data_IF_217144686004
#
_entry.id   IF_217144686004
#
_cell.length_a   1.000
_cell.length_b   1.000
_cell.length_c   1.000
_cell.angle_alpha   90.00
_cell.angle_beta   90.00
_cell.angle_gamma   90.00
#
_symmetry.space_group_name_H-M   'P 1'
#
loop_
_entity.id
_entity.type
_entity.pdbx_description
1 polymer ?
#
# COMPACT_ATOMS: atom_id res chain seq x y z
N UNK A 1 -27.57 19.21 -29.97
CA UNK A 1 -27.05 17.87 -29.27
C UNK A 1 -26.16 18.29 -28.51
N UNK A 2 -25.12 19.16 -28.42
CA UNK A 2 -24.08 19.32 -28.32
C UNK A 2 -23.61 19.97 -26.22
N UNK A 3 -24.88 20.55 -26.00
CA UNK A 3 -24.78 21.36 -24.56
C UNK A 3 -25.16 19.97 -23.45
N UNK A 4 -26.31 19.15 -23.99
CA UNK A 4 -26.17 17.97 -23.28
C UNK A 4 -25.09 17.18 -22.51
N UNK A 5 -24.22 17.23 -23.35
CA UNK A 5 -23.20 16.44 -23.53
C UNK A 5 -22.15 16.99 -22.12
N UNK A 6 -22.06 18.33 -21.87
CA UNK A 6 -20.95 19.20 -21.51
C UNK A 6 -21.77 18.79 -19.95
N UNK A 7 -23.22 19.18 -19.84
CA UNK A 7 -23.37 19.16 -18.33
C UNK A 7 -23.84 17.31 -17.64
N UNK A 8 -22.96 16.26 -18.39
CA UNK A 8 -23.23 15.15 -17.87
C UNK A 8 -21.86 15.10 -17.35
N UNK A 9 -20.69 15.83 -17.95
CA UNK A 9 -19.43 15.33 -18.11
C UNK A 9 -18.84 16.40 -16.69
N UNK A 10 -19.73 17.23 -16.01
CA UNK A 10 -19.51 18.13 -15.22
C UNK A 10 -19.90 17.35 -13.87
N UNK A 11 -21.17 16.83 -13.56
CA UNK A 11 -21.14 15.62 -12.07
C UNK A 11 -20.98 14.77 -12.14
N UNK A 12 -20.86 15.05 -10.45
CA UNK A 12 -20.30 13.70 -9.86
C UNK A 12 -21.08 12.87 -10.49
N UNK A 13 -22.43 12.89 -10.38
CA UNK A 13 -22.94 11.28 -11.09
C UNK A 13 -23.25 11.01 -12.47
N UNK A 14 -22.76 12.01 -13.00
CA UNK A 14 -21.76 11.02 -14.60
C UNK A 14 -20.85 10.38 -14.76
N UNK A 15 -19.86 10.35 -13.53
CA UNK A 15 -18.78 9.38 -13.35
C UNK A 15 -19.19 8.28 -12.68
N UNK A 16 -20.31 7.82 -12.15
CA UNK A 16 -20.77 6.87 -11.61
C UNK A 16 -21.55 6.00 -12.20
N UNK A 17 -22.72 7.18 -13.35
CA UNK A 17 -23.46 6.49 -14.82
C UNK A 17 -22.13 5.75 -15.46
N UNK A 18 -21.30 6.62 -15.54
CA UNK A 18 -20.46 6.01 -16.68
C UNK A 18 -19.66 4.68 -16.04
N UNK A 19 -19.29 4.76 -14.58
CA UNK A 19 -18.73 3.54 -14.02
C UNK A 19 -19.68 2.61 -14.26
N UNK A 20 -20.93 2.70 -13.54
CA UNK A 20 -21.98 1.41 -13.96
C UNK A 20 -22.41 1.11 -15.73
N UNK A 21 -22.19 2.08 -16.45
CA UNK A 21 -22.57 1.97 -17.96
C UNK A 21 -20.85 1.09 -18.52
N UNK A 22 -20.05 1.23 -17.73
CA UNK A 22 -18.71 0.05 -18.41
C UNK A 22 -18.59 -1.55 -17.51
N UNK A 23 -19.37 -1.09 -16.42
CA UNK A 23 -19.88 -2.20 -15.49
C UNK A 23 -20.91 -3.42 -16.12
N UNK A 24 -21.97 -2.48 -16.93
CA UNK A 24 -22.85 -2.60 -17.65
C UNK A 24 -22.69 -3.58 -19.24
N UNK A 25 -21.73 -3.35 -19.91
CA UNK A 25 -21.13 -3.38 -21.04
C UNK A 25 -19.98 -4.67 -20.82
N UNK A 26 -20.27 -5.80 -20.57
CA UNK A 26 -19.77 -6.91 -20.46
C UNK A 26 -18.10 -7.07 -20.71
N UNK A 27 -17.43 -6.93 -20.33
CA UNK A 27 -16.32 -7.32 -20.44
C UNK A 27 -16.14 -9.00 -20.61
N UNK A 28 -16.24 -9.75 -21.59
CA UNK A 28 -15.92 -11.13 -21.54
C UNK A 28 -14.42 -11.46 -20.40
N UNK A 29 -14.59 -11.83 -19.48
CA UNK A 29 -13.54 -11.90 -18.55
C UNK A 29 -12.75 -12.66 -19.34
N UNK A 30 -11.37 -12.49 -19.45
CA UNK A 30 -10.71 -13.79 -20.38
C UNK A 30 -10.49 -15.02 -19.28
N UNK A 31 -11.18 -16.24 -19.90
CA UNK A 31 -10.78 -17.41 -19.05
C UNK A 31 -9.76 -17.72 -17.98
N UNK A 32 -10.14 -18.06 -16.84
CA UNK A 32 -9.32 -17.95 -15.92
C UNK A 32 -8.21 -19.30 -16.12
N UNK A 33 -7.21 -18.42 -16.20
CA UNK A 33 -6.05 -19.02 -16.44
C UNK A 33 -6.03 -20.37 -15.32
N UNK A 34 -6.30 -21.53 -15.01
CA UNK A 34 -6.26 -22.97 -13.95
C UNK A 34 -4.63 -22.63 -13.52
N UNK A 35 -4.28 -21.33 -12.61
CA UNK A 35 -2.71 -21.02 -12.21
C UNK A 35 -3.05 -21.99 -11.20
N UNK A 36 -1.48 -22.67 -11.28
CA UNK A 36 -1.25 -23.94 -10.18
C UNK A 36 -1.11 -22.94 -8.57
N UNK A 37 -2.11 -23.14 -7.30
CA UNK A 37 -1.61 -22.03 -6.48
C UNK A 37 0.62 -22.06 -6.72
N UNK A 38 0.59 -21.02 -6.68
CA UNK A 38 1.96 -20.69 -6.38
C UNK A 38 2.66 -20.70 -4.31
N UNK A 39 2.71 -20.99 -3.92
CA UNK A 39 3.29 -21.32 -2.55
C UNK A 39 3.77 -19.59 -2.18
N UNK A 40 2.85 -19.53 -1.08
CA UNK A 40 3.30 -18.06 -1.25
C UNK A 40 4.14 -17.64 -0.38
N UNK A 41 5.11 -16.43 -0.96
CA UNK A 41 6.58 -16.50 0.03
C UNK A 41 6.14 -15.46 0.97
N UNK A 42 7.15 -14.88 1.53
CA UNK A 42 7.32 -14.68 2.93
C UNK A 42 8.28 -13.69 2.91
N UNK A 43 8.26 -12.68 4.09
CA UNK A 43 9.13 -11.78 4.38
C UNK A 43 10.00 -12.29 5.38
N UNK A 44 11.44 -11.66 5.44
CA UNK A 44 12.41 -12.33 6.27
C UNK A 44 11.79 -11.97 7.76
N UNK A 45 11.96 -12.55 9.06
CA UNK A 45 11.40 -12.15 10.55
C UNK A 45 11.90 -10.32 10.51
N UNK A 46 13.17 -10.31 10.04
CA UNK A 46 14.22 -9.14 10.37
C UNK A 46 13.48 -7.92 9.24
N UNK A 47 12.69 -8.34 8.29
CA UNK A 47 12.14 -7.01 7.43
C UNK A 47 11.25 -6.52 8.27
N UNK A 48 11.71 -4.68 7.90
CA UNK A 48 10.78 -3.28 8.10
C UNK A 48 10.55 -2.58 6.80
N UNK A 49 9.60 -2.85 6.31
CA UNK A 49 9.41 -2.48 4.60
C UNK A 49 8.35 -1.41 4.69
N UNK A 50 8.55 -0.14 4.84
CA UNK A 50 8.01 1.38 4.05
C UNK A 50 7.05 0.61 2.80
N UNK A 51 6.11 1.23 2.85
CA UNK A 51 5.33 1.85 1.67
C UNK A 51 4.87 3.31 1.48
N UNK A 52 5.00 3.87 0.49
CA UNK A 52 4.97 5.31 -0.13
C UNK A 52 4.95 5.72 -1.16
N UNK A 53 4.24 6.51 -1.47
CA UNK A 53 4.05 7.30 -2.66
C UNK A 53 3.83 9.03 -2.55
N UNK A 54 4.16 9.74 -3.31
CA UNK A 54 3.74 10.84 -3.22
C UNK A 54 2.72 11.16 -4.00
N UNK A 55 1.71 10.90 -4.60
CA UNK A 55 0.37 10.94 -5.22
C UNK A 55 0.10 9.61 -4.22
N UNK A 56 -1.45 10.76 -4.23
CA UNK A 56 -2.60 9.53 -3.44
C UNK A 56 -3.40 8.52 -4.72
N UNK A 57 -4.04 7.06 -4.53
CA UNK A 57 -4.80 6.62 -5.18
C UNK A 57 -4.14 6.10 -5.98
N UNK A 58 -2.60 5.79 -6.00
CA UNK A 58 -2.05 5.04 -6.87
C UNK A 58 -1.76 3.13 -6.02
N UNK A 59 -2.53 3.07 -4.92
CA UNK A 59 -2.85 1.46 -4.62
C UNK A 59 -1.47 1.56 -3.16
N UNK A 60 -0.99 2.44 -2.51
CA UNK A 60 0.11 2.69 -1.76
C UNK A 60 -0.41 1.54 -0.61
N UNK A 61 -1.15 1.70 0.30
CA UNK A 61 -2.22 0.85 1.17
C UNK A 61 -2.50 -0.22 0.67
N UNK A 62 -3.12 -0.69 -0.55
CA UNK A 62 -3.55 -1.45 -0.94
C UNK A 62 -2.68 -2.75 -1.30
N UNK A 63 -0.98 -2.34 -1.97
CA UNK A 63 0.01 -3.23 -1.77
C UNK A 63 0.25 -3.48 -0.53
N UNK A 64 0.98 -2.69 0.18
CA UNK A 64 1.11 -2.94 2.25
C UNK A 64 0.39 -3.91 2.80
N UNK A 65 -1.02 -3.56 2.44
CA UNK A 65 -1.91 -4.84 2.83
C UNK A 65 -1.72 -6.42 2.37
N UNK A 66 -1.76 -6.32 1.01
CA UNK A 66 -1.29 -7.53 -0.15
C UNK A 66 -0.10 -7.96 0.41
N UNK A 67 0.67 -7.37 0.58
CA UNK A 67 2.32 -7.98 0.89
C UNK A 67 2.06 -8.70 2.25
N UNK A 68 1.70 -7.81 3.39
CA UNK A 68 1.06 -8.45 4.11
C UNK A 68 0.39 -9.38 4.80
N UNK A 69 -0.59 -9.79 3.83
CA UNK A 69 -1.60 -10.68 3.83
C UNK A 69 -0.87 -12.05 3.46
N UNK A 70 -0.02 -11.87 2.28
CA UNK A 70 0.35 -13.09 1.19
C UNK A 70 1.77 -13.71 2.19
N UNK A 71 2.53 -12.37 2.69
CA UNK A 71 3.35 -13.23 3.66
C UNK A 71 2.73 -14.34 4.94
N UNK A 72 2.07 -13.41 5.22
CA UNK A 72 0.85 -14.21 7.06
C UNK A 72 0.61 -15.45 6.12
N UNK A 73 0.58 -15.85 4.54
CA UNK A 73 -0.34 -17.05 4.53
C UNK A 73 0.84 -17.62 4.06
N UNK A 74 2.36 -17.59 3.80
CA UNK A 74 3.31 -18.12 4.14
C UNK A 74 3.81 -18.58 5.19
N UNK A 75 3.30 -18.48 6.10
CA UNK A 75 3.59 -18.78 7.58
C UNK A 75 4.25 -18.58 8.54
N UNK A 76 4.42 -16.67 7.95
CA UNK A 76 5.13 -15.68 8.74
C UNK A 76 4.08 -14.32 8.92
N UNK A 77 3.51 -14.12 9.77
CA UNK A 77 2.62 -13.22 9.98
C UNK A 77 3.34 -11.91 10.45
N UNK A 78 3.39 -10.89 9.51
CA UNK A 78 4.29 -9.61 10.05
C UNK A 78 3.30 -8.75 10.89
N UNK A 79 3.68 -8.08 11.38
CA UNK A 79 3.09 -6.80 11.64
C UNK A 79 2.66 -5.43 10.76
N UNK A 80 1.52 -5.38 10.09
CA UNK A 80 1.02 -4.01 9.72
C UNK A 80 0.52 -3.10 10.72
N UNK A 81 1.69 -1.74 10.47
CA UNK A 81 1.13 -0.79 10.56
C UNK A 81 0.46 0.53 9.73
N UNK A 82 -0.76 0.83 9.96
CA UNK A 82 -1.04 2.13 9.02
C UNK A 82 -0.77 3.09 9.80
N UNK A 83 0.19 3.87 9.33
CA UNK A 83 0.74 5.51 9.12
C UNK A 83 0.29 6.07 8.51
N UNK A 84 -0.75 6.21 7.53
CA UNK A 84 -1.18 7.29 6.80
C UNK A 84 -1.59 8.09 8.02
N UNK A 85 -1.09 9.37 8.50
CA UNK A 85 -1.94 10.14 8.78
C UNK A 85 -2.48 10.94 7.90
N UNK A 86 -2.90 11.21 6.96
CA UNK A 86 -4.05 12.19 6.38
C UNK A 86 -5.19 11.17 6.73
N UNK A 87 -5.48 9.74 5.90
CA UNK A 87 -6.74 9.21 5.66
C UNK A 87 -5.95 7.57 5.80
N UNK A 88 -6.36 7.35 6.92
CA UNK A 88 -5.59 6.12 7.63
C UNK A 88 -7.10 5.08 7.07
N UNK A 89 -7.07 4.00 6.57
CA UNK A 89 -8.21 3.77 5.50
C UNK A 89 -8.53 2.15 5.94
N UNK A 90 -7.07 1.54 6.16
CA UNK A 90 -6.87 0.09 6.10
C UNK A 90 -8.20 -0.43 7.17
N UNK A 91 -7.66 -0.03 8.29
CA UNK A 91 -9.07 -0.74 9.53
C UNK A 91 -10.48 -0.25 9.12
N UNK A 92 -11.19 0.67 8.25
CA UNK A 92 -12.52 0.44 7.27
C UNK A 92 -12.32 -0.33 6.47
N UNK A 93 -11.22 -0.33 5.23
CA UNK A 93 -11.77 -1.55 4.19
C UNK A 93 -10.99 -2.79 5.11
N UNK A 94 -11.10 -3.43 6.04
CA UNK A 94 -10.71 -4.60 6.73
C UNK A 94 -12.18 -4.89 7.86
N UNK A 95 -12.89 -3.80 7.64
CA UNK A 95 -14.32 -4.15 8.55
C UNK A 95 -13.86 -4.25 10.20
N UNK A 96 -12.84 -3.62 10.34
CA UNK A 96 -12.21 -4.24 11.94
C UNK A 96 -12.22 -2.76 12.48
N UNK A 97 -12.93 -2.43 13.70
CA UNK A 97 -13.34 -1.87 14.54
C UNK A 97 -11.90 -2.09 16.02
N UNK A 98 -11.59 -1.11 15.84
CA UNK A 98 -10.20 -1.43 16.64
C UNK A 98 -9.28 -0.52 17.49
N UNK A 99 -8.60 -0.40 18.55
CA UNK A 99 -7.42 0.23 19.16
C UNK A 99 -6.65 0.68 17.83
N UNK A 100 -6.34 1.92 17.92
CA UNK A 100 -5.49 2.77 16.63
C UNK A 100 -4.03 2.99 17.39
N UNK A 101 -3.04 3.33 16.51
CA UNK A 101 -1.64 3.99 16.63
C UNK A 101 -1.70 5.33 17.64
N UNK A 102 -2.90 5.56 17.88
CA UNK A 102 -2.84 6.78 18.76
C UNK A 102 -3.45 6.55 20.10
N UNK A 103 -3.77 5.46 20.18
CA UNK A 103 -4.77 4.77 21.72
C UNK A 103 -3.42 3.78 22.40
N UNK A 104 -2.90 3.36 21.66
CA UNK A 104 -1.38 2.38 21.63
C UNK A 104 -0.11 3.34 22.51
N UNK A 105 -0.09 4.41 21.67
CA UNK A 105 0.81 5.88 22.38
C UNK A 105 0.31 6.50 23.37
N UNK A 106 -1.04 6.47 23.78
CA UNK A 106 -1.33 6.56 25.41
C UNK A 106 -0.75 5.62 26.29
N UNK A 107 -0.75 4.58 25.92
CA UNK A 107 -0.98 3.16 26.90
C UNK A 107 0.05 2.42 26.49
N UNK A 108 1.50 3.01 26.49
CA UNK A 108 2.20 2.56 25.93
C UNK A 108 2.84 0.84 26.81
N UNK A 109 2.52 0.52 27.87
CA UNK A 109 2.25 -0.71 28.49
C UNK A 109 1.10 -1.97 28.42
N UNK A 110 0.64 -1.30 27.35
CA UNK A 110 -0.64 -2.29 27.21
C UNK A 110 -0.30 -1.90 25.41
N UNK A 111 0.52 -1.72 24.81
CA UNK A 111 0.25 -1.47 23.55
C UNK A 111 0.52 -2.81 22.46
N UNK A 112 1.03 -3.99 23.46
CA UNK A 112 1.03 -5.32 22.65
C UNK A 112 -0.70 -6.09 22.78
N UNK A 113 -1.51 -5.48 23.56
CA UNK A 113 -2.66 -6.01 24.28
C UNK A 113 -4.05 -5.26 22.77
N UNK A 114 -3.55 -3.97 22.03
CA UNK A 114 -3.77 -3.34 21.92
C UNK A 114 -3.97 -3.63 19.79
N UNK A 115 -2.70 -4.65 19.58
CA UNK A 115 -2.75 -4.98 18.16
C UNK A 115 -3.84 -5.93 18.23
N UNK A 116 -5.00 -5.58 17.15
CA UNK A 116 -5.59 -6.53 16.59
C UNK A 116 -5.40 -6.95 15.64
N UNK A 117 -6.15 -8.10 14.77
CA UNK A 117 -6.00 -9.03 13.94
C UNK A 117 -6.73 -8.89 12.53
N UNK A 118 -5.88 -9.08 11.52
CA UNK A 118 -6.64 -8.38 10.23
C UNK A 118 -6.60 -10.00 9.44
N UNK A 119 -6.98 -11.13 9.77
CA UNK A 119 -7.19 -12.38 9.26
C UNK A 119 -5.71 -13.30 10.42
N UNK A 120 -4.63 -13.62 9.16
CA UNK A 120 -3.75 -13.85 10.19
C UNK A 120 -2.36 -12.67 10.74
N UNK A 121 -2.55 -11.48 9.89
CA UNK A 121 -1.86 -10.85 9.97
C UNK A 121 -1.99 -10.07 11.63
N UNK A 122 -1.29 -9.20 12.29
CA UNK A 122 -0.89 -8.93 13.20
C UNK A 122 -1.08 -7.03 12.78
N UNK A 123 -2.32 -6.00 13.22
CA UNK A 123 -3.01 -5.39 12.89
C UNK A 123 -2.72 -4.33 13.85
N UNK A 124 -2.09 -2.97 13.55
CA UNK A 124 -2.07 -1.84 14.38
C UNK A 124 -3.06 -0.82 13.16
N UNK A 125 -4.24 0.08 13.64
CA UNK A 125 -4.81 0.70 12.64
C UNK A 125 -4.45 2.58 12.52
N UNK A 126 -4.27 2.87 11.84
CA UNK A 126 -4.15 4.36 12.06
C UNK A 126 -5.03 5.19 12.78
N UNK A 127 -5.15 6.24 13.04
CA UNK A 127 -6.19 6.87 13.67
C UNK A 127 -6.23 8.29 12.96
N UNK A 128 -7.34 9.07 12.68
CA UNK A 128 -7.63 10.51 12.60
C UNK A 128 -6.64 11.33 13.20
N UNK A 129 -6.74 10.87 14.40
CA UNK A 129 -5.67 11.57 15.50
C UNK A 129 -4.18 12.33 15.42
N UNK A 130 -3.75 11.22 14.23
CA UNK A 130 -2.31 11.24 13.92
C UNK A 130 -1.91 12.56 12.69
N UNK A 131 -3.01 13.18 12.60
CA UNK A 131 -2.53 14.63 12.28
C UNK A 131 -2.27 15.13 13.55
N UNK A 132 -2.45 15.27 14.25
CA UNK A 132 -2.38 16.49 15.94
C UNK A 132 -1.54 15.65 16.52
N UNK A 133 -1.54 14.31 16.52
CA UNK A 133 -0.81 13.73 17.71
C UNK A 133 0.10 12.78 17.10
N UNK A 134 0.65 13.31 15.95
CA UNK A 134 2.05 12.46 15.51
C UNK A 134 3.62 13.00 16.22
N UNK A 135 3.65 12.14 16.59
CA UNK A 135 5.08 11.90 17.90
C UNK A 135 5.96 10.81 16.91
N UNK A 136 6.82 11.05 15.91
CA UNK A 136 7.73 10.50 15.47
C UNK A 136 8.60 9.15 16.26
N UNK A 137 9.51 9.91 17.28
CA UNK A 137 10.12 9.66 17.97
C UNK A 137 9.42 8.18 19.14
N UNK A 138 8.30 8.83 19.50
CA UNK A 138 7.35 7.63 20.40
C UNK A 138 6.75 6.48 19.29
N UNK A 139 6.38 6.77 18.23
CA UNK A 139 6.04 6.04 16.80
C UNK A 139 7.27 4.81 16.85
N UNK A 140 8.33 4.90 16.31
CA UNK A 140 9.58 4.56 16.00
C UNK A 140 9.80 3.35 17.20
N UNK A 141 9.98 4.05 19.04
CA UNK A 141 10.01 3.46 19.37
C UNK A 141 9.02 2.27 19.88
N UNK A 142 7.87 2.72 19.65
CA UNK A 142 6.61 1.68 19.38
C UNK A 142 7.18 1.02 18.81
N UNK A 143 7.43 0.83 17.12
CA UNK A 143 7.45 0.25 16.11
C UNK A 143 8.66 -1.00 16.34
N UNK A 144 9.55 -0.40 17.29
CA UNK A 144 10.51 -1.33 17.75
C UNK A 144 9.98 -2.32 18.62
N UNK A 145 9.04 -2.15 19.52
CA UNK A 145 8.85 -2.80 21.01
C UNK A 145 7.78 -4.08 20.11
N UNK A 146 6.95 -3.18 19.24
CA UNK A 146 5.72 -4.50 18.38
C UNK A 146 6.49 -5.19 17.49
N UNK A 147 7.24 -5.11 16.81
CA UNK A 147 7.71 -5.65 15.57
C UNK A 147 8.98 -6.44 16.12
N UNK A 148 9.67 -6.87 17.16
CA UNK A 148 10.43 -7.51 17.98
C UNK A 148 10.03 -9.11 17.51
N UNK A 149 11.70 -9.86 17.01
CA UNK A 149 11.11 -10.89 16.47
C UNK A 149 10.03 -11.22 15.51
N UNK A 150 9.43 -10.29 14.66
CA UNK A 150 8.76 -10.27 13.38
C UNK A 150 8.91 -9.45 12.09
N UNK A 151 8.40 -9.50 10.94
CA UNK A 151 8.88 -8.72 10.01
C UNK A 151 7.58 -7.81 10.12
N UNK A 152 7.82 -6.43 10.07
CA UNK A 152 7.09 -5.28 9.72
C UNK A 152 6.41 -4.93 8.82
N UNK A 153 5.56 -4.45 8.21
CA UNK A 153 4.80 -3.45 6.68
C UNK A 153 4.39 -2.31 7.70
N UNK A 154 4.88 -0.94 6.85
CA UNK A 154 4.19 0.10 7.44
C UNK A 154 3.74 0.78 6.11
N UNK A 155 2.26 1.08 5.92
CA UNK A 155 1.65 1.89 5.41
C UNK A 155 1.85 3.67 5.54
N UNK A 156 2.81 4.01 5.13
CA UNK A 156 3.38 5.36 5.44
C UNK A 156 2.11 6.69 4.49
N UNK A 157 1.58 5.59 3.73
CA UNK A 157 0.55 6.64 3.06
C UNK A 157 0.94 7.64 1.71
N UNK A 158 0.53 8.67 1.94
CA UNK A 158 0.96 9.83 0.25
C UNK A 158 1.44 11.11 1.11
N UNK A 159 2.05 11.60 0.18
CA UNK A 159 3.13 12.62 0.61
C UNK A 159 4.26 12.89 1.10
N UNK A 160 4.88 14.36 0.75
CA UNK A 160 6.49 14.57 1.21
C UNK A 160 6.44 14.21 2.88
N UNK A 161 5.74 14.70 3.77
CA UNK A 161 5.53 14.63 5.13
C UNK A 161 5.87 13.45 5.68
N UNK A 162 5.12 12.39 4.74
CA UNK A 162 4.86 11.03 5.67
C UNK A 162 6.48 10.19 5.37
N UNK A 163 7.53 10.92 4.67
CA UNK A 163 8.59 10.47 4.82
C UNK A 163 9.43 11.20 6.16
N UNK A 164 9.14 10.82 7.35
CA UNK A 164 9.83 11.54 9.06
C UNK A 164 10.73 10.68 9.09
N UNK A 165 12.18 11.20 8.72
CA UNK A 165 13.05 10.56 8.88
C UNK A 165 13.34 9.67 10.08
N UNK A 166 13.13 9.77 11.17
CA UNK A 166 12.88 9.05 12.82
C UNK A 166 12.24 7.50 12.39
N UNK A 167 11.26 7.71 11.75
CA UNK A 167 10.30 6.63 11.02
C UNK A 167 11.04 5.71 10.09
N UNK A 168 11.11 6.51 9.08
CA UNK A 168 11.89 5.77 7.47
C UNK A 168 13.61 5.51 8.18
N UNK A 169 14.10 5.64 9.37
CA UNK A 169 15.41 5.29 9.38
C UNK A 169 15.17 3.55 10.44
N UNK A 170 14.14 3.55 10.82
CA UNK A 170 13.84 2.25 10.92
C UNK A 170 13.65 0.81 9.96
N UNK A 171 13.45 1.43 8.57
CA UNK A 171 13.25 0.42 7.67
C UNK A 171 14.43 -0.08 7.04
N UNK A 172 14.15 -1.50 6.64
CA UNK A 172 15.31 -2.00 6.02
C UNK A 172 15.07 -1.67 4.65
N UNK A 173 13.92 -1.55 4.13
CA UNK A 173 13.10 -1.25 2.76
C UNK A 173 12.14 -0.53 2.75
N UNK A 174 12.14 0.22 1.44
CA UNK A 174 11.22 1.66 0.97
C UNK A 174 10.97 1.36 -0.18
N UNK A 175 9.19 0.76 -0.61
CA UNK A 175 9.20 0.69 -1.30
C UNK A 175 7.93 2.09 -1.62
N UNK A 176 8.23 2.52 -3.54
CA UNK A 176 7.66 3.44 -3.75
C UNK A 176 7.07 3.06 -4.91
N UNK A 177 5.04 3.48 -4.50
CA UNK A 177 4.12 3.07 -5.01
C UNK A 177 4.18 3.90 -5.73
N UNK A 178 3.91 3.71 -7.47
CA UNK A 178 3.44 4.48 -8.66
C UNK A 178 2.15 3.95 -9.35
N UNK A 179 1.61 5.05 -9.73
CA UNK A 179 0.87 4.35 -11.17
C UNK A 179 0.95 4.90 -12.35
N UNK A 180 0.78 4.58 -13.65
CA UNK A 180 1.00 5.19 -14.67
C UNK A 180 0.05 6.34 -15.62
N UNK A 181 -0.52 6.84 -14.95
CA UNK A 181 -1.56 8.34 -15.28
C UNK A 181 0.01 9.67 -15.10
N UNK A 182 -0.80 10.03 -15.68
CA UNK A 182 0.53 11.30 -15.76
C UNK A 182 0.71 12.36 -14.84
N UNK A 183 0.37 12.23 -14.02
CA UNK A 183 -0.22 13.31 -12.67
C UNK A 183 0.61 12.34 -11.62
N UNK A 184 0.53 11.06 -11.85
CA UNK A 184 1.15 9.97 -10.97
C UNK A 184 2.83 9.83 -11.42
N UNK A 185 2.71 9.86 -12.58
CA UNK A 185 4.19 9.86 -12.96
C UNK A 185 5.10 10.91 -12.85
N UNK A 186 4.41 12.42 -12.85
CA UNK A 186 5.22 13.57 -12.25
C UNK A 186 5.18 13.81 -10.84
N UNK A 187 4.13 13.00 -9.94
CA UNK A 187 4.65 13.00 -8.75
C UNK A 187 6.22 11.86 -8.82
N UNK A 188 5.85 10.62 -9.50
CA UNK A 188 7.23 10.28 -9.25
C UNK A 188 8.57 10.76 -9.29
N UNK A 189 8.34 11.63 -10.77
CA UNK A 189 9.38 12.33 -10.86
C UNK A 189 10.02 13.32 -9.61
N UNK A 190 9.32 14.27 -9.06
CA UNK A 190 8.93 14.96 -8.01
C UNK A 190 9.63 14.12 -6.83
N UNK A 191 9.40 13.04 -6.32
CA UNK A 191 9.72 12.36 -5.11
C UNK A 191 11.24 12.24 -5.15
N UNK A 192 11.77 12.06 -6.21
CA UNK A 192 13.83 11.85 -5.89
C UNK A 192 14.07 13.18 -5.30
N UNK A 193 13.75 14.28 -4.69
CA UNK A 193 14.20 15.26 -3.60
C UNK A 193 13.64 14.35 -2.44
N UNK A 194 12.46 14.19 -2.03
CA UNK A 194 12.43 13.18 -0.65
C UNK A 194 12.96 11.92 -0.64
N UNK A 195 13.34 11.30 -1.86
CA UNK A 195 13.96 10.19 -1.30
C UNK A 195 15.34 10.35 -0.56
N UNK A 196 15.99 11.20 -1.33
CA UNK A 196 17.39 11.68 -1.23
C UNK A 196 18.34 11.20 0.14
N UNK A 197 17.08 11.46 1.47
CA UNK A 197 17.55 11.64 2.78
C UNK A 197 17.21 10.15 3.27
N UNK A 198 16.68 9.39 2.61
CA UNK A 198 16.43 7.95 3.09
C UNK A 198 17.67 7.04 2.93
N UNK A 199 17.80 6.41 4.24
CA UNK A 199 18.97 5.37 4.92
C UNK A 199 18.57 3.92 4.26
N UNK A 200 17.81 3.60 3.56
CA UNK A 200 17.59 2.03 3.23
C UNK A 200 17.44 2.15 1.58
N UNK A 201 17.28 0.82 1.38
CA UNK A 201 17.33 0.84 -0.17
C UNK A 201 15.92 1.16 -0.46
N UNK A 202 15.54 1.44 -1.25
CA UNK A 202 14.72 2.35 -1.94
C UNK A 202 13.90 1.73 -3.42
N UNK A 203 12.86 1.03 -3.46
CA UNK A 203 12.56 0.72 -4.96
C UNK A 203 11.08 0.67 -5.23
N UNK A 204 11.07 0.62 -6.67
CA UNK A 204 9.66 1.14 -7.25
C UNK A 204 8.66 -0.32 -7.70
N UNK A 205 7.78 -0.12 -7.20
CA UNK A 205 6.60 -0.84 -7.24
C UNK A 205 5.34 -0.02 -8.52
N UNK A 206 5.55 -0.20 -9.61
CA UNK A 206 4.31 0.11 -10.24
C UNK A 206 2.72 -0.37 -10.49
N UNK A 207 2.14 0.03 -10.35
CA UNK A 207 0.31 -0.31 -9.74
C UNK A 207 -0.27 -0.09 -11.18
N UNK A 208 -0.97 -0.82 -11.72
CA UNK A 208 -2.06 -1.06 -12.94
C UNK A 208 -1.54 -0.77 -14.48
N UNK A 209 0.41 -0.95 -14.83
CA UNK A 209 0.55 -0.78 -15.90
C UNK A 209 0.98 -2.58 -15.95
N UNK A 210 1.56 -2.63 -17.29
CA UNK A 210 2.02 -4.07 -17.89
C UNK A 210 3.62 -3.93 -17.50
N UNK A 211 3.94 -5.21 -17.75
CA UNK A 211 5.78 -5.39 -17.16
C UNK A 211 6.67 -4.39 -18.05
N UNK A 212 6.25 -4.12 -19.20
CA UNK A 212 6.75 -3.29 -20.27
C UNK A 212 7.16 -1.72 -19.84
N UNK A 213 5.62 -1.62 -19.70
CA UNK A 213 5.25 -0.17 -19.45
C UNK A 213 5.98 -0.22 -18.43
N UNK A 214 5.61 -0.53 -16.46
CA UNK A 214 6.91 -0.36 -15.67
C UNK A 214 8.27 -0.51 -15.72
N UNK A 215 8.48 -1.40 -16.53
CA UNK A 215 9.88 -1.19 -17.02
C UNK A 215 10.83 -0.27 -17.84
N UNK A 216 9.85 0.60 -18.55
CA UNK A 216 9.64 1.78 -19.44
C UNK A 216 10.02 3.09 -17.76
N UNK A 217 9.07 3.03 -17.25
CA UNK A 217 9.27 3.87 -15.87
C UNK A 217 10.22 4.00 -15.27
N UNK A 218 10.53 2.75 -14.63
CA UNK A 218 11.26 2.79 -14.04
C UNK A 218 12.64 3.02 -14.52
N UNK A 219 13.28 2.69 -16.26
CA UNK A 219 13.87 3.18 -16.67
C UNK A 219 14.47 4.74 -17.16
N UNK A 220 13.30 5.28 -16.75
CA UNK A 220 13.32 7.19 -16.61
C UNK A 220 13.79 7.65 -14.96
N UNK A 221 13.93 6.59 -13.77
CA UNK A 221 14.07 6.93 -12.96
C UNK A 221 15.06 6.28 -12.27
N UNK A 222 16.39 6.80 -11.22
CA UNK A 222 17.11 6.16 -10.51
C UNK A 222 16.54 4.71 -9.48
N UNK A 223 15.47 4.50 -10.06
CA UNK A 223 14.77 3.71 -8.75
C UNK A 223 14.89 2.30 -9.50
N UNK A 224 15.30 0.94 -8.82
CA UNK A 224 15.06 -0.30 -9.33
C UNK A 224 13.74 -0.29 -9.34
N UNK A 225 13.04 -0.99 -10.33
CA UNK A 225 11.66 -2.23 -10.34
C UNK A 225 12.05 -3.19 -9.56
N UNK A 226 10.90 -3.27 -8.79
CA UNK A 226 10.79 -3.89 -7.93
C UNK A 226 9.54 -5.41 -8.38
N UNK A 227 8.58 -4.21 -8.90
CA UNK A 227 7.37 -4.83 -8.86
C UNK A 227 6.60 -4.40 -10.24
N UNK A 228 5.92 -5.35 -10.69
CA UNK A 228 4.86 -4.38 -12.03
C UNK A 228 3.63 -5.19 -11.54
N UNK A 229 2.44 -4.34 -10.60
CA UNK A 229 1.20 -5.28 -9.96
C UNK A 229 0.35 -4.59 -11.61
N UNK A 230 -0.59 -5.72 -11.83
CA UNK A 230 -1.07 -5.32 -12.98
C UNK A 230 -2.78 -4.90 -12.57
N UNK A 231 -3.74 -4.05 -13.36
CA UNK A 231 -4.72 -3.66 -12.67
C UNK A 231 -5.71 -4.52 -12.28
N UNK A 232 -6.46 -4.93 -10.77
CA UNK A 232 -7.04 -5.73 -10.79
C UNK A 232 -8.70 -5.04 -10.31
N UNK A 233 -9.27 -5.50 -10.86
CA UNK A 233 -11.20 -5.22 -10.17
C UNK A 233 -11.48 -5.79 -9.04
N UNK A 234 -11.07 -6.66 -8.53
CA UNK A 234 -11.37 -7.02 -7.25
C UNK A 234 -10.97 -5.92 -6.18
N UNK A 235 -9.45 -5.60 -6.60
CA UNK A 235 -9.17 -4.55 -5.58
C UNK A 235 -9.73 -2.97 -5.34
N UNK A 236 -10.07 -2.96 -7.05
CA UNK A 236 -10.82 -1.42 -7.29
C UNK A 236 -11.87 -1.49 -6.41
N UNK A 237 -12.80 -2.79 -5.68
CA UNK A 237 -13.74 -2.50 -5.19
C UNK A 237 -13.73 -2.87 -3.16
N UNK A 238 -12.43 -2.51 -3.36
CA UNK A 238 -11.76 -2.74 -1.84
C UNK A 238 -11.83 -4.15 -1.01
N UNK A 239 -12.42 -5.02 -2.41
CA UNK A 239 -12.01 -6.90 -1.88
C UNK A 239 -10.98 -7.15 -1.81
N UNK A 240 -9.81 -7.70 -0.97
CA UNK A 240 -8.69 -8.01 -0.66
C UNK A 240 -8.73 -9.39 -1.46
N UNK A 241 -9.67 -9.66 -2.32
CA UNK A 241 -9.45 -11.02 -2.92
C UNK A 241 -8.67 -10.50 -4.26
N UNK A 242 -7.53 -10.69 -4.41
CA UNK A 242 -6.66 -10.09 -5.70
C UNK A 242 -6.85 -11.72 -6.66
N UNK A 243 -6.38 -11.33 -7.93
CA UNK A 243 -6.63 -12.10 -8.87
C UNK A 243 -4.69 -12.88 -8.55
N UNK A 244 -4.73 -14.38 -9.74
CA UNK A 244 -3.43 -14.67 -9.35
C UNK A 244 -2.51 -13.91 -10.36
N UNK A 245 -2.44 -13.44 -11.06
CA UNK A 245 -1.67 -12.10 -11.68
C UNK A 245 -0.85 -11.43 -10.50
N UNK A 246 -1.92 -10.38 -9.98
CA UNK A 246 -1.69 -9.55 -9.20
C UNK A 246 -0.79 -10.25 -7.94
N UNK A 247 -1.42 -11.76 -7.44
CA UNK A 247 -0.81 -12.09 -6.13
C UNK A 247 0.66 -12.83 -6.78
N UNK A 248 1.13 -13.20 -7.76
CA UNK A 248 2.31 -13.48 -8.36
C UNK A 248 3.27 -12.36 -8.42
N UNK A 249 2.99 -11.15 -8.98
CA UNK A 249 3.45 -9.51 -8.64
C UNK A 249 3.50 -9.27 -7.42
N UNK A 250 2.91 -9.82 -6.35
CA UNK A 250 2.84 -9.47 -5.01
C UNK A 250 4.31 -10.41 -4.08
N UNK A 251 4.32 -11.68 -5.01
CA UNK A 251 5.32 -12.66 -4.20
C UNK A 251 6.38 -11.91 -4.97
N UNK A 252 6.65 -12.00 -6.62
CA UNK A 252 7.77 -11.06 -6.62
C UNK A 252 8.40 -9.92 -5.98
N UNK A 253 7.41 -8.73 -5.42
CA UNK A 253 7.60 -7.85 -4.81
C UNK A 253 8.53 -8.47 -3.24
N UNK A 254 7.77 -9.57 -2.74
CA UNK A 254 8.07 -9.89 -1.49
C UNK A 254 9.78 -10.50 -1.35
N UNK A 255 9.69 -11.30 -2.36
CA UNK A 255 11.81 -11.63 -2.76
C UNK A 255 12.39 -10.53 -2.84
N UNK A 256 12.17 -9.81 -3.58
CA UNK A 256 13.20 -8.64 -3.37
C UNK A 256 12.93 -7.48 -2.13
N UNK A 257 12.00 -7.30 -1.06
CA UNK A 257 11.71 -6.95 0.23
C UNK A 257 12.36 -7.74 1.34
#
# INVERSE_FOLDING_TARGET
MSRVRSWLDATPLASVALALMREATGRTEPPLDVIRPTRPERLRVDARVGFWSLAAGVGTSTTAALVAQRSAAGGHPPLLLDLDRWAPSLALRAGIDAATIADALVQPDRERELVSRWGEVAFLPGSPRMQTDFDPPRIAAMVERLAAGRAAVFDLGTGADALDLTIVSKLTRLCVVAGPRTSQLQALFCARQSLRAVPCAVGLAVVGAAHEDAALIASRTPLPLWAAIPNDSYLARDEFAARAPTMRAVDDLIRVL
#
